data_IF_255088310189
#
_entry.id   IF_255088310189
#
_cell.length_a   1.000
_cell.length_b   1.000
_cell.length_c   1.000
_cell.angle_alpha   90.00
_cell.angle_beta   90.00
_cell.angle_gamma   90.00
#
_symmetry.space_group_name_H-M   'P 1'
#
loop_
_entity.id
_entity.type
_entity.pdbx_description
1 polymer ?
#
# COMPACT_ATOMS: atom_id res chain seq x y z
N UNK A 1 0.59 -15.16 5.93
CA UNK A 1 0.43 -13.45 6.56
C UNK A 1 2.19 -12.59 6.26
N UNK A 2 1.71 -11.63 6.59
CA UNK A 2 2.25 -10.43 6.42
C UNK A 2 3.36 -10.48 6.86
N UNK A 3 4.62 -9.47 5.88
CA UNK A 3 5.85 -9.65 6.36
C UNK A 3 5.90 -8.78 7.66
N UNK A 4 7.57 -9.11 8.31
CA UNK A 4 8.41 -8.44 9.18
C UNK A 4 8.98 -7.50 8.98
N UNK A 5 9.17 -6.91 7.60
CA UNK A 5 9.83 -5.96 7.33
C UNK A 5 9.78 -4.25 8.20
N UNK A 6 10.68 -3.74 9.03
CA UNK A 6 10.34 -3.09 9.70
C UNK A 6 11.06 -1.52 9.46
N UNK A 7 11.64 -1.46 8.20
CA UNK A 7 12.29 -0.18 8.05
C UNK A 7 11.81 0.16 6.58
N UNK A 8 11.25 1.30 6.17
CA UNK A 8 10.65 1.77 4.71
C UNK A 8 11.73 1.47 3.20
N UNK A 9 12.90 1.67 4.47
CA UNK A 9 14.31 1.36 3.04
C UNK A 9 14.54 -0.04 2.52
N UNK A 10 14.22 -1.20 3.45
CA UNK A 10 13.93 -2.41 3.29
C UNK A 10 12.57 -2.66 2.84
N UNK A 11 12.26 -2.25 2.33
CA UNK A 11 10.42 -2.34 1.98
C UNK A 11 10.03 -2.52 0.66
N UNK A 12 9.70 -3.58 -0.12
CA UNK A 12 8.97 -3.59 -1.24
C UNK A 12 8.23 -3.02 -1.38
N UNK A 13 7.45 -2.39 -2.54
CA UNK A 13 5.99 -1.83 -2.76
C UNK A 13 6.05 -2.03 -4.05
N UNK A 14 4.46 -2.57 -4.18
CA UNK A 14 3.64 -2.64 -5.58
C UNK A 14 2.93 -1.54 -5.64
N UNK A 15 2.33 -1.06 -6.88
CA UNK A 15 1.69 -0.23 -7.56
C UNK A 15 1.35 -0.56 -8.60
N UNK A 16 -0.21 -0.28 -9.25
CA UNK A 16 -0.96 -0.34 -9.87
C UNK A 16 -0.18 0.99 -11.55
N UNK A 17 -0.23 1.83 -10.97
CA UNK A 17 0.07 3.22 -12.08
C UNK A 17 0.52 4.07 -11.06
N UNK A 18 1.12 5.15 -11.81
CA UNK A 18 1.56 6.41 -11.75
C UNK A 18 0.66 7.53 -12.19
N UNK A 19 -0.48 7.37 -12.72
CA UNK A 19 -1.74 8.08 -13.04
C UNK A 19 -2.98 7.94 -11.73
N UNK A 20 -3.54 8.96 -11.58
CA UNK A 20 -4.13 9.43 -10.27
C UNK A 20 -3.44 9.89 -8.96
N UNK A 21 -2.58 9.70 -8.86
CA UNK A 21 -1.76 10.19 -8.04
C UNK A 21 -2.05 11.65 -7.69
N UNK A 22 -2.21 12.51 -8.49
CA UNK A 22 -2.28 14.31 -8.14
C UNK A 22 -0.91 14.69 -7.48
N UNK A 23 -1.63 15.50 -5.99
CA UNK A 23 -0.07 16.46 -6.22
C UNK A 23 1.03 15.12 -5.18
N UNK A 24 0.26 14.02 -4.94
CA UNK A 24 1.24 13.06 -4.47
C UNK A 24 2.12 12.37 -5.25
N UNK A 25 1.92 12.70 -6.23
CA UNK A 25 2.95 12.40 -7.66
C UNK A 25 4.56 11.95 -7.09
N UNK A 26 5.03 13.18 -7.12
CA UNK A 26 6.42 13.77 -7.01
C UNK A 26 6.99 13.19 -6.00
N UNK A 27 6.23 12.74 -4.24
CA UNK A 27 6.68 12.21 -3.15
C UNK A 27 6.87 11.10 -3.31
N UNK A 28 5.91 10.30 -4.15
CA UNK A 28 5.59 8.90 -4.46
C UNK A 28 7.04 8.05 -4.90
N UNK A 29 7.14 9.07 -6.43
CA UNK A 29 8.19 8.85 -7.49
C UNK A 29 9.53 9.17 -6.71
N UNK A 30 9.65 10.37 -5.84
CA UNK A 30 11.28 10.16 -4.67
C UNK A 30 10.94 9.19 -3.74
N UNK A 31 10.06 9.03 -3.23
CA UNK A 31 10.76 7.62 -2.38
C UNK A 31 10.67 6.38 -2.94
N UNK A 32 10.49 5.89 -4.30
CA UNK A 32 10.82 5.12 -5.05
C UNK A 32 12.09 4.70 -4.98
N UNK A 33 12.93 5.61 -4.74
CA UNK A 33 14.16 5.78 -4.88
C UNK A 33 15.24 5.33 -3.37
N UNK A 34 13.99 5.28 -2.68
CA UNK A 34 15.07 5.24 -0.98
C UNK A 34 13.99 3.89 -0.39
N UNK A 35 13.11 3.11 -1.14
CA UNK A 35 13.08 1.61 -0.21
C UNK A 35 13.96 0.72 -1.55
N UNK A 36 13.53 -0.48 -0.82
CA UNK A 36 14.17 -1.69 -1.67
C UNK A 36 13.89 -1.89 -2.99
N UNK A 37 12.84 -2.35 -3.09
CA UNK A 37 12.08 -2.12 -4.37
C UNK A 37 10.80 -2.28 -4.69
N UNK A 38 10.46 -2.09 -5.86
CA UNK A 38 9.49 -1.08 -6.52
C UNK A 38 8.77 -2.06 -7.82
N UNK A 39 7.37 -2.87 -7.96
CA UNK A 39 7.30 -3.13 -8.85
C UNK A 39 5.85 -2.67 -9.15
N UNK A 40 5.04 -2.54 -10.66
CA UNK A 40 3.78 -2.72 -11.04
C UNK A 40 3.20 -3.61 -11.69
N UNK A 41 2.78 -4.20 -10.42
CA UNK A 41 1.67 -5.02 -10.38
C UNK A 41 0.02 -4.60 -10.61
N UNK A 42 -0.87 -5.71 -11.05
CA UNK A 42 -2.02 -5.02 -11.19
C UNK A 42 -2.84 -4.95 -9.92
N UNK A 43 -3.68 -4.32 -9.31
CA UNK A 43 -4.37 -3.79 -8.43
C UNK A 43 -5.01 -4.81 -7.51
N UNK A 44 -5.77 -5.67 -7.73
CA UNK A 44 -6.01 -6.83 -6.60
C UNK A 44 -4.69 -7.40 -6.24
N UNK A 45 -3.91 -7.93 -7.12
CA UNK A 45 -2.61 -8.97 -6.92
C UNK A 45 -1.29 -8.54 -6.12
N UNK A 46 -1.87 -6.89 -6.02
CA UNK A 46 -0.81 -6.61 -5.17
C UNK A 46 -0.93 -6.27 -3.76
N UNK A 47 -1.82 -6.37 -3.60
CA UNK A 47 -2.92 -6.51 -2.25
C UNK A 47 -2.81 -7.80 -1.68
N UNK A 48 -3.13 -8.97 -2.19
CA UNK A 48 -2.86 -10.05 -2.09
C UNK A 48 -1.34 -10.79 -1.94
N UNK A 49 -0.25 -10.36 -2.30
CA UNK A 49 1.32 -10.40 -2.44
C UNK A 49 1.39 -9.35 -1.07
N UNK A 50 0.75 -8.64 -0.34
CA UNK A 50 0.92 -8.05 0.98
C UNK A 50 0.29 -9.07 2.06
N UNK A 51 -0.79 -9.60 1.55
CA UNK A 51 -0.94 -10.32 2.58
C UNK A 51 -0.31 -11.89 2.71
N UNK A 52 -0.08 -12.32 1.50
CA UNK A 52 1.08 -13.32 1.43
C UNK A 52 2.27 -12.99 2.47
N UNK A 53 3.06 -12.17 2.28
CA UNK A 53 4.04 -11.27 3.05
C UNK A 53 4.98 -11.35 2.20
N UNK A 54 4.84 -11.00 0.79
CA UNK A 54 5.96 -11.47 -0.51
C UNK A 54 6.01 -9.97 -0.97
N UNK A 55 5.08 -8.86 -0.14
CA UNK A 55 5.50 -7.62 -0.72
C UNK A 55 5.06 -6.72 0.71
N UNK A 56 5.56 -5.84 0.93
CA UNK A 56 5.32 -5.32 2.16
C UNK A 56 3.99 -4.36 2.36
N UNK A 57 4.17 -3.51 1.34
CA UNK A 57 3.77 -2.43 0.84
C UNK A 57 2.74 -2.45 -0.65
N UNK A 58 1.49 -2.20 -0.43
CA UNK A 58 0.46 -2.68 -2.14
C UNK A 58 -0.28 -0.98 -2.07
N UNK A 59 0.22 -0.18 -2.84
CA UNK A 59 -0.44 1.29 -2.67
C UNK A 59 -1.70 1.38 -4.56
N UNK A 60 -2.66 1.79 -3.71
CA UNK A 60 -3.42 2.55 -5.23
C UNK A 60 -4.06 3.52 -4.93
N UNK A 61 -3.73 4.61 -6.09
CA UNK A 61 -4.62 6.08 -5.10
C UNK A 61 -5.89 5.85 -5.65
N UNK A 62 -6.88 4.92 -6.38
CA UNK A 62 -7.99 5.35 -7.01
C UNK A 62 -8.86 3.72 -7.21
N UNK A 63 -9.80 3.27 -6.39
CA UNK A 63 -9.65 1.92 -6.19
C UNK A 63 -11.50 2.19 -5.85
N UNK A 64 -12.35 1.24 -6.49
CA UNK A 64 -13.82 0.95 -5.84
C UNK A 64 -13.80 0.41 -4.58
N UNK A 65 -15.06 0.64 -3.89
CA UNK A 65 -15.59 0.26 -2.80
C UNK A 65 -15.75 -1.21 -2.70
N UNK A 66 -16.31 -1.96 -3.91
CA UNK A 66 -16.29 -3.09 -3.42
C UNK A 66 -14.70 -3.98 -4.22
N UNK A 67 -14.34 -3.39 -4.47
CA UNK A 67 -12.92 -3.88 -4.54
C UNK A 67 -11.81 -3.71 -2.90
N UNK A 68 -12.18 -2.37 -2.36
CA UNK A 68 -11.43 -2.33 -1.36
C UNK A 68 -12.20 -3.22 -0.44
N UNK A 69 -13.57 -3.33 -0.08
CA UNK A 69 -13.90 -3.72 1.20
C UNK A 69 -13.16 -5.47 0.96
N UNK A 70 -13.44 -6.26 0.20
CA UNK A 70 -12.78 -7.36 0.09
C UNK A 70 -10.95 -7.51 0.74
N UNK A 71 -10.48 -6.31 -0.18
CA UNK A 71 -8.86 -6.23 0.35
C UNK A 71 -8.80 -5.85 1.71
N UNK A 72 -9.68 -5.21 2.52
CA UNK A 72 -9.55 -4.66 3.76
C UNK A 72 -9.97 -6.09 4.58
N UNK A 73 -10.70 -7.19 4.79
CA UNK A 73 -10.73 -8.14 5.47
C UNK A 73 -9.44 -8.77 5.56
N UNK A 74 -9.27 -9.54 4.13
CA UNK A 74 -7.90 -10.26 3.81
C UNK A 74 -6.87 -9.72 4.08
N UNK A 75 -6.07 -8.44 4.40
CA UNK A 75 -5.23 -8.17 4.49
C UNK A 75 -5.38 -7.46 6.29
N UNK A 76 -6.30 -7.62 6.52
CA UNK A 76 -6.61 -7.26 8.25
C UNK A 76 -6.39 -8.73 8.90
N UNK A 77 -6.54 -9.92 7.99
CA UNK A 77 -6.70 -11.02 8.77
C UNK A 77 -5.56 -11.86 8.76
N UNK A 78 -4.80 -11.35 7.57
CA UNK A 78 -3.32 -11.60 7.71
C UNK A 78 -2.41 -10.63 8.19
N UNK A 79 -2.86 -10.29 9.22
CA UNK A 79 -1.62 -9.16 10.38
C UNK A 79 -1.98 -8.11 9.51
N UNK A 80 -2.30 -7.40 8.62
CA UNK A 80 -1.59 -6.42 8.68
C UNK A 80 -2.40 -5.06 8.49
N UNK A 81 -2.17 -3.95 7.79
CA UNK A 81 -3.17 -3.17 7.63
C UNK A 81 -3.35 -2.30 6.71
N UNK A 82 -4.46 -1.70 6.77
CA UNK A 82 -5.69 -1.53 5.73
C UNK A 82 -5.90 0.30 5.77
N UNK A 83 -5.53 1.35 5.10
CA UNK A 83 -6.09 2.54 5.23
C UNK A 83 -6.05 3.26 3.61
N UNK A 84 -7.26 4.36 3.44
CA UNK A 84 -6.70 5.50 2.24
C UNK A 84 -5.67 6.19 2.09
N UNK A 85 -4.99 7.27 1.34
CA UNK A 85 -3.71 7.66 1.43
C UNK A 85 -3.79 8.72 2.30
N UNK A 86 -4.62 8.86 3.43
CA UNK A 86 -4.68 9.93 4.39
C UNK A 86 -4.53 9.14 5.52
N UNK A 87 -4.63 8.27 5.77
CA UNK A 87 -4.77 7.07 6.55
C UNK A 87 -5.73 6.84 7.35
N UNK A 88 -6.77 7.29 7.02
CA UNK A 88 -8.17 6.88 7.42
C UNK A 88 -8.51 5.46 7.29
N UNK A 89 -8.21 4.37 8.26
CA UNK A 89 -8.80 2.81 8.27
C UNK A 89 -10.29 2.53 7.70
N UNK A 90 -9.91 1.53 7.23
CA UNK A 90 -11.06 1.37 6.29
C UNK A 90 -10.76 1.33 4.64
N UNK A 91 -12.50 0.68 4.13
CA UNK A 91 -12.52 0.71 2.32
C UNK A 91 -12.94 1.88 2.14
N UNK A 92 -13.31 2.82 2.70
CA UNK A 92 -14.56 4.40 2.17
C UNK A 92 -13.62 5.41 1.85
N UNK A 93 -12.19 5.16 1.52
CA UNK A 93 -11.43 6.35 1.30
C UNK A 93 -11.40 6.69 -0.05
N UNK A 94 -11.78 5.62 -0.74
CA UNK A 94 -11.80 6.11 -2.89
C UNK A 94 -10.26 5.43 -2.85
N UNK A 95 -9.27 5.08 -2.21
CA UNK A 95 -7.75 5.06 -2.41
C UNK A 95 -7.22 3.78 -1.08
N UNK A 96 -6.25 2.98 -1.46
CA UNK A 96 -5.93 1.96 -0.69
C UNK A 96 -4.47 2.03 -0.50
N UNK A 97 -3.73 2.01 0.72
CA UNK A 97 -3.33 1.07 1.25
C UNK A 97 -3.09 -0.26 1.82
N UNK A 98 -2.35 -1.14 1.56
CA UNK A 98 -2.12 -2.15 2.22
C UNK A 98 -0.93 -2.54 2.78
N UNK A 99 -0.67 -3.19 4.38
CA UNK A 99 0.58 -3.07 4.62
C UNK A 99 1.16 -3.89 5.92
N UNK A 100 1.84 -4.44 5.81
CA UNK A 100 2.31 -5.11 6.88
C UNK A 100 1.91 -4.46 8.46
N UNK A 101 1.60 -4.05 8.35
CA UNK A 101 1.03 -2.66 9.68
C UNK A 101 2.22 -1.76 10.28
N UNK A 102 3.52 -2.22 10.19
CA UNK A 102 4.98 -1.81 10.68
C UNK A 102 4.96 -0.50 10.07
N UNK A 103 5.26 -0.72 8.72
CA UNK A 103 6.07 0.25 7.77
C UNK A 103 4.75 1.06 7.14
N UNK A 104 3.86 0.49 7.50
CA UNK A 104 2.19 1.90 7.17
C UNK A 104 2.65 3.39 7.55
N UNK A 105 3.06 3.68 8.65
CA UNK A 105 2.76 4.87 8.99
C UNK A 105 3.81 6.06 8.27
N UNK A 106 5.19 5.18 7.82
CA UNK A 106 6.09 5.82 7.61
C UNK A 106 5.95 6.11 5.90
N UNK A 107 5.10 5.26 5.96
CA UNK A 107 5.11 5.37 4.10
C UNK A 107 3.81 6.84 4.12
N UNK A 108 2.66 6.40 4.77
CA UNK A 108 2.05 7.93 4.82
C UNK A 108 2.71 8.99 4.96
N UNK A 109 3.42 9.00 5.96
CA UNK A 109 4.03 10.43 5.86
C UNK A 109 4.88 10.37 4.61
N UNK A 110 5.32 9.76 3.96
CA UNK A 110 6.52 10.43 2.92
C UNK A 110 5.57 10.65 1.86
N UNK A 111 4.19 10.22 2.15
CA UNK A 111 3.67 10.36 0.38
C UNK A 111 2.84 11.65 0.88
N UNK A 112 2.54 12.31 2.02
CA UNK A 112 1.72 13.52 2.38
C UNK A 112 2.94 14.45 3.14
#
# INVERSE_FOLDING_TARGET
RVSKVSKLGDASISYSDLIGWGERKDKFVALQERVWRTRGHGDFWSHMLVAEGAVDIAVEPSLSLWDMAALDVIVREAGGKFTDLNGKDGPHGGSAISSNGIVHRDFIKEIN
#
